data_IF_460603405633
#
_entry.id   IF_460603405633
#
_cell.length_a   1.000
_cell.length_b   1.000
_cell.length_c   1.000
_cell.angle_alpha   90.00
_cell.angle_beta   90.00
_cell.angle_gamma   90.00
#
_symmetry.space_group_name_H-M   'P 1'
#
loop_
_entity.id
_entity.type
_entity.pdbx_description
1 polymer ?
#
# COMPACT_ATOMS: atom_id res chain seq x y z
N UNK A 1 14.45 -19.97 9.50
CA UNK A 1 14.60 -20.15 8.16
C UNK A 1 14.74 -21.56 7.15
N UNK A 2 13.55 -21.46 6.52
CA UNK A 2 13.11 -22.82 5.64
C UNK A 2 14.32 -22.82 4.70
N UNK A 3 15.49 -23.69 4.75
CA UNK A 3 16.39 -23.89 3.35
C UNK A 3 16.17 -24.43 2.34
N UNK A 4 14.98 -25.11 1.86
CA UNK A 4 14.27 -25.68 1.10
C UNK A 4 12.99 -24.48 0.29
N UNK A 5 12.68 -23.87 0.67
CA UNK A 5 12.05 -22.37 0.50
C UNK A 5 12.73 -21.29 -0.39
N UNK A 6 13.83 -21.14 0.26
CA UNK A 6 14.91 -20.29 -0.54
C UNK A 6 15.55 -21.10 -1.66
N UNK A 7 15.76 -22.33 -1.58
CA UNK A 7 16.53 -23.43 -2.88
C UNK A 7 15.52 -23.29 -4.04
N UNK A 8 14.01 -22.89 -3.70
CA UNK A 8 13.53 -23.32 -5.01
C UNK A 8 13.39 -21.92 -5.65
N UNK A 9 13.55 -21.21 -5.05
CA UNK A 9 13.47 -19.52 -5.90
C UNK A 9 14.67 -19.47 -7.01
N UNK A 10 14.20 -19.41 -8.21
CA UNK A 10 14.79 -19.17 -9.47
C UNK A 10 15.37 -17.88 -9.82
N UNK A 11 15.50 -16.74 -9.18
CA UNK A 11 16.40 -15.59 -9.12
C UNK A 11 16.98 -15.39 -8.21
N UNK A 12 17.79 -14.06 -8.07
CA UNK A 12 18.84 -13.65 -7.76
C UNK A 12 17.46 -13.33 -6.15
N UNK A 13 18.18 -13.88 -4.94
CA UNK A 13 17.55 -14.13 -3.52
C UNK A 13 17.60 -12.60 -3.02
N UNK A 14 18.84 -12.01 -3.06
CA UNK A 14 19.42 -10.79 -2.74
C UNK A 14 18.57 -9.21 -2.84
N UNK A 15 18.39 -9.58 -4.35
CA UNK A 15 17.58 -8.45 -5.38
C UNK A 15 15.96 -8.92 -4.98
N UNK A 16 15.68 -9.83 -4.90
CA UNK A 16 14.30 -10.25 -4.32
C UNK A 16 13.79 -9.66 -2.91
N UNK A 17 14.81 -9.99 -1.72
CA UNK A 17 15.04 -9.49 -0.40
C UNK A 17 14.46 -7.88 -0.44
N UNK A 18 15.31 -7.16 -1.92
CA UNK A 18 15.61 -5.82 -1.44
C UNK A 18 14.34 -4.97 -2.14
N UNK A 19 13.52 -6.00 -3.27
CA UNK A 19 12.39 -5.27 -3.66
C UNK A 19 11.02 -5.84 -2.78
N UNK A 20 11.61 -6.85 -1.89
CA UNK A 20 10.52 -6.73 -1.09
C UNK A 20 10.35 -5.71 0.11
N UNK A 21 11.68 -5.17 0.72
CA UNK A 21 11.95 -4.22 1.68
C UNK A 21 11.73 -2.84 0.96
N UNK A 22 11.53 -2.79 -0.34
CA UNK A 22 11.02 -1.45 -0.65
C UNK A 22 9.34 -1.51 -0.66
N UNK A 23 8.67 -2.72 -1.19
CA UNK A 23 7.16 -2.92 -0.69
C UNK A 23 6.71 -2.59 0.46
N UNK A 24 7.23 -3.54 1.81
CA UNK A 24 7.52 -3.52 3.46
C UNK A 24 7.61 -1.99 3.66
N UNK A 25 8.59 -1.10 3.04
CA UNK A 25 8.41 0.22 3.15
C UNK A 25 7.49 1.11 2.93
N UNK A 26 6.75 0.70 1.75
CA UNK A 26 5.25 1.32 1.37
C UNK A 26 4.39 1.25 2.26
N UNK A 27 4.09 0.18 2.42
CA UNK A 27 3.02 -0.71 3.45
C UNK A 27 2.79 0.06 4.99
N UNK A 28 4.02 0.98 5.11
CA UNK A 28 4.36 1.09 6.83
C UNK A 28 3.94 2.63 6.32
N UNK A 29 4.40 3.88 5.48
CA UNK A 29 3.78 4.43 4.67
C UNK A 29 2.72 4.77 4.55
N UNK A 30 1.72 4.16 3.71
CA UNK A 30 0.61 4.11 3.45
C UNK A 30 -0.21 3.70 4.80
N UNK A 31 0.24 2.82 5.45
CA UNK A 31 -0.65 2.49 6.96
C UNK A 31 -0.81 3.85 7.75
N UNK A 32 0.35 4.34 7.85
CA UNK A 32 0.28 5.44 8.94
C UNK A 32 -0.17 7.16 8.12
N UNK A 33 -0.31 7.14 6.70
CA UNK A 33 -1.18 8.18 5.84
C UNK A 33 -2.08 7.78 5.92
N UNK A 34 -3.20 6.55 5.84
CA UNK A 34 -4.23 6.65 6.14
C UNK A 34 -4.80 6.69 7.31
N UNK A 35 -4.05 6.38 8.18
CA UNK A 35 -4.59 6.14 10.10
C UNK A 35 -4.39 7.70 10.23
N UNK A 36 -3.13 8.38 9.98
CA UNK A 36 -3.56 10.17 10.73
C UNK A 36 -4.22 10.51 9.82
N UNK A 37 -4.26 10.65 8.60
CA UNK A 37 -5.69 11.57 7.35
C UNK A 37 -6.76 11.04 8.31
N UNK A 38 -7.45 9.76 8.15
CA UNK A 38 -8.57 9.72 8.90
C UNK A 38 -8.45 10.39 10.73
N UNK A 39 -7.16 10.76 10.96
CA UNK A 39 -7.84 11.70 12.32
C UNK A 39 -8.36 13.15 12.20
N UNK A 40 -7.45 13.40 11.26
CA UNK A 40 -7.41 14.93 10.66
C UNK A 40 -8.08 16.00 9.57
N UNK A 41 -8.98 14.48 9.26
CA UNK A 41 -10.01 14.68 7.69
C UNK A 41 -11.47 15.73 8.34
N UNK A 42 -11.76 16.78 7.85
CA UNK A 42 -12.42 17.87 7.57
C UNK A 42 -13.16 17.63 6.44
N UNK A 43 -14.46 18.38 6.05
CA UNK A 43 -15.55 18.44 4.70
C UNK A 43 -16.44 17.77 4.94
N UNK A 44 -17.06 17.27 3.59
CA UNK A 44 -18.48 17.02 3.44
C UNK A 44 -18.05 15.40 3.70
N UNK A 45 -18.76 14.62 3.62
CA UNK A 45 -18.35 13.41 4.28
C UNK A 45 -17.19 12.58 5.38
N UNK A 46 -16.97 13.44 5.79
CA UNK A 46 -15.62 13.11 6.26
C UNK A 46 -15.77 11.91 7.56
N UNK A 47 -16.87 11.72 7.70
CA UNK A 47 -17.33 10.30 8.57
C UNK A 47 -17.37 9.05 8.07
N UNK A 48 -18.00 9.02 6.60
CA UNK A 48 -17.67 7.95 5.51
C UNK A 48 -16.09 7.67 5.11
N UNK A 49 -15.69 8.95 4.96
CA UNK A 49 -13.91 8.78 4.14
C UNK A 49 -13.41 8.07 5.66
N UNK A 50 -13.24 8.79 6.68
CA UNK A 50 -12.69 8.10 7.33
C UNK A 50 -13.18 6.68 8.37
N UNK A 51 -14.04 6.37 8.00
CA UNK A 51 -14.32 4.92 7.75
C UNK A 51 -13.35 4.04 7.28
N UNK A 52 -13.67 4.36 5.37
CA UNK A 52 -12.83 3.60 4.89
C UNK A 52 -11.30 3.77 4.57
N UNK A 53 -11.04 5.32 5.11
CA UNK A 53 -9.26 5.34 5.58
C UNK A 53 -8.69 4.47 6.87
N UNK A 54 -9.46 4.35 8.03
CA UNK A 54 -9.24 3.23 8.88
C UNK A 54 -9.55 2.15 8.61
N UNK A 55 -10.53 1.36 7.61
CA UNK A 55 -10.27 -0.03 7.37
C UNK A 55 -8.83 0.11 6.23
N UNK A 56 -8.62 0.98 4.90
CA UNK A 56 -7.19 0.74 4.50
C UNK A 56 -6.17 0.78 5.09
N UNK A 57 -6.33 1.65 6.14
CA UNK A 57 -4.82 1.26 7.10
C UNK A 57 -4.55 -0.20 7.65
N UNK A 58 -5.59 -0.42 8.61
CA UNK A 58 -5.88 -2.03 8.91
C UNK A 58 -5.43 -2.81 7.62
N UNK A 59 -5.50 -2.68 6.67
CA UNK A 59 -5.43 -3.58 5.31
C UNK A 59 -3.77 -3.49 4.91
N UNK A 60 -3.38 -2.32 4.83
CA UNK A 60 -1.56 -2.32 4.85
C UNK A 60 -1.55 -2.39 5.65
N UNK A 61 -1.64 -2.96 7.07
CA UNK A 61 -1.00 -3.26 7.79
C UNK A 61 -0.56 -5.08 7.96
N UNK A 62 -1.77 -5.67 7.17
CA UNK A 62 -1.57 -6.65 7.02
C UNK A 62 -0.70 -7.33 5.79
N UNK A 63 -0.65 -6.41 4.70
CA UNK A 63 0.12 -6.31 3.47
C UNK A 63 1.85 -6.51 4.29
N UNK A 64 2.38 -5.53 5.04
CA UNK A 64 3.32 -5.01 5.74
C UNK A 64 3.47 -6.52 6.74
N UNK A 65 2.87 -7.17 7.08
CA UNK A 65 3.16 -8.58 7.97
C UNK A 65 3.25 -9.10 6.41
N UNK A 66 2.19 -9.57 5.84
CA UNK A 66 2.66 -10.78 4.63
C UNK A 66 4.27 -9.95 4.06
N UNK A 67 4.39 -8.99 4.11
CA UNK A 67 5.75 -8.85 2.67
C UNK A 67 7.12 -9.18 3.77
N UNK A 68 6.48 -9.05 5.41
CA UNK A 68 7.78 -9.17 6.27
C UNK A 68 8.12 -10.99 6.62
N UNK A 69 7.09 -11.22 6.25
CA UNK A 69 7.12 -13.06 7.00
C UNK A 69 8.09 -13.23 5.42
N UNK A 70 7.38 -13.18 4.24
CA UNK A 70 8.63 -13.47 3.07
C UNK A 70 10.12 -13.26 3.16
N UNK A 71 9.85 -11.90 3.60
CA UNK A 71 11.75 -11.91 3.63
C UNK A 71 12.47 -12.31 4.75
N UNK A 72 11.67 -12.85 5.94
CA UNK A 72 12.33 -13.95 6.93
C UNK A 72 12.41 -15.01 6.54
N UNK A 73 11.36 -15.64 5.48
CA UNK A 73 11.37 -16.95 4.92
C UNK A 73 12.01 -16.82 3.87
N UNK A 74 13.10 -16.15 3.57
CA UNK A 74 13.56 -15.81 2.42
C UNK A 74 15.49 -15.79 3.09
N UNK A 75 15.35 -15.86 4.49
CA UNK A 75 16.41 -15.69 5.23
C UNK A 75 17.20 -13.97 5.32
N UNK A 76 16.19 -13.06 4.84
CA UNK A 76 16.28 -11.59 4.81
C UNK A 76 15.92 -10.81 6.11
N UNK A 77 15.92 -9.73 6.25
CA UNK A 77 15.84 -9.00 7.27
C UNK A 77 15.04 -7.31 7.20
N UNK A 78 13.62 -7.74 7.44
CA UNK A 78 13.01 -6.51 7.09
C UNK A 78 13.46 -5.05 7.79
N UNK A 79 13.30 -3.85 6.82
CA UNK A 79 14.10 -2.66 7.44
C UNK A 79 13.21 -2.51 8.73
N UNK A 80 14.62 -2.13 10.26
CA UNK A 80 13.98 -2.34 11.32
C UNK A 80 14.27 -1.19 12.13
N UNK A 81 13.94 -0.03 11.39
CA UNK A 81 13.79 1.43 11.62
C UNK A 81 12.50 2.53 10.95
N UNK A 82 11.69 2.90 11.48
CA UNK A 82 10.81 3.71 10.98
C UNK A 82 11.59 4.96 10.03
N UNK A 83 12.67 5.13 10.31
CA UNK A 83 13.53 6.21 9.25
C UNK A 83 13.84 5.76 8.27
N UNK A 84 13.91 4.86 8.04
CA UNK A 84 14.90 3.76 6.45
C UNK A 84 13.52 3.57 5.71
N UNK A 85 12.10 3.92 5.61
CA UNK A 85 11.22 3.59 5.24
C UNK A 85 11.61 4.52 4.30
N UNK A 86 11.23 5.96 4.48
CA UNK A 86 11.00 6.75 3.24
C UNK A 86 12.16 6.98 2.21
N UNK A 87 13.21 6.54 2.71
CA UNK A 87 14.52 5.98 2.14
C UNK A 87 14.84 5.34 1.23
N UNK A 88 13.80 4.22 0.90
CA UNK A 88 13.61 3.12 0.17
C UNK A 88 12.57 2.79 -0.76
N UNK A 89 11.38 3.17 0.08
CA UNK A 89 10.18 3.09 -0.82
C UNK A 89 9.55 3.40 -1.82
N UNK A 90 9.35 3.35 -2.62
CA UNK A 90 9.44 3.66 -4.21
C UNK A 90 8.03 4.48 -4.36
N UNK A 91 6.81 4.38 -3.30
CA UNK A 91 5.81 5.31 -3.03
C UNK A 91 5.95 6.56 -2.17
N UNK A 92 5.81 7.77 -2.09
CA UNK A 92 6.03 8.94 -1.70
C UNK A 92 5.54 9.02 -0.33
N UNK A 93 5.33 9.18 0.74
CA UNK A 93 4.28 9.29 1.90
C UNK A 93 3.95 10.87 1.93
N UNK A 94 2.91 10.89 1.71
CA UNK A 94 2.26 12.59 1.33
C UNK A 94 1.95 13.01 2.52
N UNK A 95 2.13 13.82 3.30
CA UNK A 95 1.59 14.10 4.99
C UNK A 95 0.21 14.93 4.98
N UNK A 96 -0.84 14.83 5.26
CA UNK A 96 -2.14 15.53 5.47
C UNK A 96 -1.95 16.60 6.11
N UNK A 97 -1.18 17.32 5.64
CA UNK A 97 -0.92 18.90 5.33
C UNK A 97 -2.30 20.08 5.97
N UNK A 98 -2.93 19.74 4.49
CA UNK A 98 -4.38 20.18 4.03
C UNK A 98 -5.22 18.38 4.62
N UNK A 99 -6.24 19.16 5.46
CA UNK A 99 -6.71 17.78 5.53
C UNK A 99 -8.21 17.89 5.44
N UNK A 100 -8.51 18.47 4.31
CA UNK A 100 -9.62 18.47 3.09
C UNK A 100 -10.38 17.17 2.78
N UNK A 101 -11.46 16.83 2.46
CA UNK A 101 -11.93 15.58 2.22
C UNK A 101 -11.03 15.40 0.81
N UNK A 102 -11.44 16.09 -0.11
CA UNK A 102 -11.00 16.00 -1.77
C UNK A 102 -9.28 15.76 -1.63
N UNK A 103 -8.59 16.68 -1.11
CA UNK A 103 -7.31 16.63 -1.03
C UNK A 103 -6.45 15.23 -0.52
N UNK A 104 -7.65 14.75 0.83
CA UNK A 104 -6.97 13.25 1.53
C UNK A 104 -7.31 12.64 0.81
N UNK A 105 -8.31 12.31 -0.41
CA UNK A 105 -8.75 11.13 -1.34
C UNK A 105 -7.79 11.30 -2.55
N UNK A 106 -7.55 12.73 -2.94
CA UNK A 106 -6.65 12.61 -4.34
C UNK A 106 -5.22 11.79 -3.84
N UNK A 107 -4.69 12.29 -2.54
CA UNK A 107 -3.29 12.06 -1.96
C UNK A 107 -3.10 10.24 -1.81
N UNK A 108 -4.28 9.97 -1.71
CA UNK A 108 -4.40 8.01 -0.78
C UNK A 108 -4.68 7.52 -2.62
N UNK A 109 -5.33 8.01 -3.33
CA UNK A 109 -5.48 7.25 -4.78
C UNK A 109 -4.50 7.91 -5.46
N UNK A 110 -3.44 8.90 -5.05
CA UNK A 110 -1.97 8.43 -5.87
C UNK A 110 -1.45 7.63 -5.43
N UNK A 111 -1.40 7.69 -3.65
CA UNK A 111 -0.48 6.09 -2.71
C UNK A 111 -1.05 5.09 -4.02
N UNK A 112 -2.21 4.66 -3.88
CA UNK A 112 -2.62 3.34 -4.67
C UNK A 112 -2.35 2.98 -5.69
N UNK A 113 -2.33 4.06 -6.99
CA UNK A 113 -1.75 4.11 -8.45
C UNK A 113 -0.39 3.44 -7.78
N UNK A 114 0.44 3.87 -7.10
CA UNK A 114 1.36 3.49 -6.63
C UNK A 114 1.82 2.16 -6.23
N UNK A 115 1.23 1.92 -5.69
CA UNK A 115 1.60 0.64 -4.72
C UNK A 115 1.08 -0.87 -5.51
N UNK A 116 -0.12 -0.17 -7.01
CA UNK A 116 -0.31 -1.49 -7.80
C UNK A 116 0.94 -1.14 -8.55
N UNK A 117 1.80 -0.09 -8.79
CA UNK A 117 2.47 -0.24 -9.99
C UNK A 117 4.10 -1.17 -9.61
N UNK A 118 4.23 -1.03 -8.08
CA UNK A 118 5.18 -2.00 -7.24
C UNK A 118 4.72 -3.14 -7.00
N UNK A 119 3.55 -3.56 -6.87
CA UNK A 119 3.19 -5.13 -6.68
C UNK A 119 2.85 -5.59 -8.34
N UNK A 120 2.65 -4.86 -9.09
CA UNK A 120 2.38 -5.63 -10.51
C UNK A 120 3.92 -5.89 -10.86
N UNK A 121 5.23 -4.86 -10.56
CA UNK A 121 6.76 -4.91 -10.91
C UNK A 121 7.07 -6.25 -9.91
N UNK A 122 6.14 -6.49 -9.06
CA UNK A 122 6.90 -7.71 -8.09
C UNK A 122 6.14 -8.67 -8.39
N UNK A 123 5.66 -9.02 -9.37
CA UNK A 123 4.78 -10.25 -9.91
C UNK A 123 5.70 -10.19 -11.04
N UNK A 124 5.65 -9.00 -12.00
CA UNK A 124 6.87 -9.73 -13.50
C UNK A 124 7.91 -9.85 -12.68
N UNK A 125 8.87 -9.41 -11.92
CA UNK A 125 9.78 -9.97 -11.15
C UNK A 125 10.08 -11.63 -11.23
N UNK A 126 8.76 -12.13 -10.71
CA UNK A 126 8.52 -13.26 -9.72
C UNK A 126 8.02 -14.41 -10.64
N UNK A 127 7.15 -13.81 -11.66
CA UNK A 127 6.37 -14.69 -12.70
C UNK A 127 7.54 -15.69 -13.16
N UNK A 128 7.05 -17.51 -12.87
CA UNK A 128 7.74 -18.81 -13.44
C UNK A 128 9.01 -18.92 -12.50
N UNK A 129 9.52 -17.93 -11.71
CA UNK A 129 10.61 -17.97 -10.72
C UNK A 129 10.63 -18.10 -9.40
N UNK A 130 9.51 -17.55 -8.46
CA UNK A 130 9.13 -17.67 -7.76
C UNK A 130 7.49 -17.74 -7.33
N UNK A 131 6.96 -18.47 -6.98
CA UNK A 131 5.36 -18.75 -7.34
C UNK A 131 4.83 -18.53 -5.75
N UNK A 132 5.75 -18.35 -4.37
CA UNK A 132 5.04 -18.21 -3.38
C UNK A 132 5.29 -16.21 -3.68
N UNK A 133 5.94 -16.14 -3.75
CA UNK A 133 6.13 -14.64 -3.95
C UNK A 133 4.99 -13.84 -5.11
N UNK A 134 5.04 -14.75 -6.22
CA UNK A 134 3.88 -14.26 -6.99
C UNK A 134 2.46 -13.91 -6.64
N UNK A 135 1.92 -14.95 -6.04
CA UNK A 135 1.17 -15.40 -5.10
C UNK A 135 0.68 -14.41 -4.28
N UNK A 136 1.56 -14.10 -3.45
CA UNK A 136 1.37 -13.26 -2.40
C UNK A 136 1.24 -11.86 -2.77
N UNK A 137 2.18 -11.27 -4.16
CA UNK A 137 2.39 -10.24 -4.62
C UNK A 137 0.69 -9.69 -5.65
N UNK A 138 0.00 -10.81 -5.89
CA UNK A 138 -1.24 -10.72 -6.47
C UNK A 138 -2.50 -10.38 -5.60
N UNK A 139 -1.84 -11.76 -4.50
CA UNK A 139 -3.38 -10.99 -3.15
C UNK A 139 -3.20 -9.67 -2.74
N UNK A 140 -2.21 -9.00 -2.71
CA UNK A 140 -2.24 -7.75 -1.87
C UNK A 140 -2.37 -6.90 -3.47
N UNK A 141 -2.07 -6.89 -4.83
CA UNK A 141 -2.59 -6.05 -5.96
C UNK A 141 -3.69 -6.15 -5.73
N UNK A 142 -4.73 -7.25 -5.98
CA UNK A 142 -6.06 -7.20 -5.47
C UNK A 142 -6.82 -6.32 -5.17
N UNK A 143 -6.39 -6.49 -3.50
CA UNK A 143 -7.25 -5.33 -2.37
C UNK A 143 -6.13 -3.66 -2.83
N UNK A 144 -5.20 -3.88 -3.41
CA UNK A 144 -4.96 -2.12 -3.74
C UNK A 144 -5.79 -1.67 -4.86
N UNK A 145 -5.89 -2.45 -5.99
CA UNK A 145 -6.79 -2.45 -7.23
C UNK A 145 -8.32 -2.30 -6.47
N UNK A 146 -8.89 -2.76 -5.09
CA UNK A 146 -10.20 -2.14 -4.89
C UNK A 146 -10.35 -1.05 -3.81
N UNK A 147 -8.90 -0.58 -3.35
CA UNK A 147 -8.82 0.62 -2.35
C UNK A 147 -8.63 1.67 -3.48
N UNK A 148 -7.93 1.46 -4.73
CA UNK A 148 -8.16 2.54 -5.46
C UNK A 148 -9.76 2.93 -6.06
N UNK A 149 -10.34 1.47 -6.13
CA UNK A 149 -12.08 1.92 -6.92
C UNK A 149 -12.71 2.39 -5.45
N UNK A 150 -12.32 2.17 -3.76
CA UNK A 150 -13.21 2.73 -3.12
C UNK A 150 -13.23 4.12 -2.98
N UNK A 151 -11.67 4.76 -2.44
CA UNK A 151 -11.57 5.89 -3.10
C UNK A 151 -11.41 7.11 -4.17
N UNK A 152 -11.62 6.43 -5.19
CA UNK A 152 -12.44 6.87 -6.63
C UNK A 152 -13.56 7.24 -6.37
N UNK A 153 -14.57 5.89 -6.05
CA UNK A 153 -16.11 6.06 -5.64
C UNK A 153 -16.42 7.51 -4.58
N UNK A 154 -15.81 7.10 -3.63
CA UNK A 154 -16.45 7.94 -2.72
C UNK A 154 -15.58 9.66 -3.20
N UNK A 155 -14.78 9.86 -4.12
CA UNK A 155 -14.47 10.98 -4.41
C UNK A 155 -15.76 11.71 -5.71
N UNK A 156 -16.00 10.38 -5.98
CA UNK A 156 -17.30 10.76 -7.34
C UNK A 156 -18.67 11.15 -6.42
N UNK A 157 -18.74 10.76 -5.59
CA UNK A 157 -20.04 11.09 -4.97
C UNK A 157 -19.65 12.47 -4.14
N UNK A 158 -18.36 12.91 -3.62
CA UNK A 158 -18.49 14.14 -2.75
C UNK A 158 -18.36 15.38 -4.39
N UNK A 159 -18.26 14.93 -5.71
CA UNK A 159 -18.37 15.96 -6.58
C UNK A 159 -19.57 15.82 -7.26
N UNK A 160 -20.59 14.68 -6.80
CA UNK A 160 -21.63 14.69 -7.58
C UNK A 160 -22.40 15.88 -6.00
N UNK A 161 -21.92 15.66 -4.89
CA UNK A 161 -22.56 16.71 -4.01
C UNK A 161 -22.82 18.62 -4.49
N UNK A 162 -21.03 18.70 -5.05
CA UNK A 162 -21.22 20.06 -5.11
C UNK A 162 -21.73 20.47 -6.31
N UNK A 163 -22.04 19.56 -7.46
CA UNK A 163 -22.64 19.54 -8.84
C UNK A 163 -24.29 19.95 -8.43
N UNK A 164 -24.69 18.91 -7.65
CA UNK A 164 -26.42 19.01 -7.59
C UNK A 164 -26.46 20.25 -6.32
N UNK A 165 -25.64 20.38 -5.28
CA UNK A 165 -25.75 21.79 -4.47
C UNK A 165 -25.81 23.11 -4.70
N UNK A 166 -25.58 22.92 -6.46
CA UNK A 166 -25.37 24.42 -6.96
C UNK A 166 -26.64 24.24 -7.65
N UNK A 167 -27.85 24.17 -7.36
CA UNK A 167 -28.74 24.15 -8.45
C UNK A 167 -30.54 24.62 -7.59
#
# INVERSE_FOLDING_TARGET
MGTRGRAIVGMDVEELIKMLNQAYASEWLAYYQYWIGAKLIKGPMKDAVAAELNLHATEELNHAVLVSNRIVQLGGTPVLTPQGWGAISPCAYDAPEDPYVAVLLDQNIAGEQCAITTYQGLMDATKDKDMVTYNMALTILEQEVEHEEDLQSLKEDLDLLFTRGSR
#
